data_IF_575053775174
#
_entry.id   IF_575053775174
#
_cell.length_a   1.000
_cell.length_b   1.000
_cell.length_c   1.000
_cell.angle_alpha   90.00
_cell.angle_beta   90.00
_cell.angle_gamma   90.00
#
_symmetry.space_group_name_H-M   'P 1'
#
loop_
_entity.id
_entity.type
_entity.pdbx_description
1 polymer ?
#
# COMPACT_ATOMS: atom_id res chain seq x y z
N UNK A 1 -13.67 22.32 13.62
CA UNK A 1 -14.40 21.30 13.04
C UNK A 1 -13.98 20.30 12.94
N UNK A 2 -14.32 19.08 12.92
CA UNK A 2 -14.09 17.98 12.42
C UNK A 2 -14.24 17.92 11.49
N UNK A 3 -13.50 17.75 9.89
CA UNK A 3 -13.71 17.72 8.84
C UNK A 3 -14.74 16.46 8.16
N UNK A 4 -15.20 15.22 9.03
CA UNK A 4 -15.53 14.48 8.91
C UNK A 4 -16.91 14.03 9.44
N UNK A 5 -18.20 13.80 9.56
CA UNK A 5 -19.49 13.43 10.10
C UNK A 5 -19.23 12.20 10.90
N UNK A 6 -18.21 11.35 10.84
CA UNK A 6 -18.05 9.78 11.09
C UNK A 6 -16.94 9.56 12.11
N UNK A 7 -17.14 8.70 12.71
CA UNK A 7 -15.43 8.40 13.15
C UNK A 7 -14.31 7.90 12.66
N UNK A 8 -13.51 8.40 12.56
CA UNK A 8 -12.47 8.47 12.26
C UNK A 8 -11.09 9.05 13.08
N UNK A 9 -9.61 8.45 12.19
CA UNK A 9 -8.61 8.84 13.06
C UNK A 9 -6.91 9.38 11.70
N UNK A 10 -6.81 10.20 12.63
CA UNK A 10 -5.39 10.70 11.50
C UNK A 10 -4.26 10.21 11.98
N UNK A 11 -3.10 10.37 11.91
CA UNK A 11 -1.74 10.24 12.29
C UNK A 11 -0.62 10.45 11.27
N UNK A 12 0.58 11.87 11.53
CA UNK A 12 1.00 12.04 11.35
C UNK A 12 2.27 11.85 11.52
N UNK A 13 3.63 11.62 11.13
CA UNK A 13 5.13 10.71 11.47
C UNK A 13 5.83 11.95 10.90
N UNK A 14 7.07 11.88 11.33
CA UNK A 14 8.49 11.69 10.37
C UNK A 14 9.18 10.03 10.70
N UNK A 15 10.13 10.14 10.17
CA UNK A 15 10.90 8.71 9.83
C UNK A 15 11.35 8.36 11.52
N UNK A 16 11.22 9.12 12.54
CA UNK A 16 11.73 9.24 14.55
C UNK A 16 10.34 8.79 15.17
N UNK A 17 9.78 9.97 14.59
CA UNK A 17 8.98 9.92 15.93
C UNK A 17 7.03 10.24 15.42
N UNK A 18 5.87 10.20 15.74
CA UNK A 18 4.75 10.61 15.60
C UNK A 18 4.72 11.97 16.11
N UNK A 19 4.32 12.75 14.75
CA UNK A 19 4.31 14.49 14.63
C UNK A 19 2.88 15.01 15.31
N UNK A 20 2.00 13.99 15.22
CA UNK A 20 0.44 14.39 15.53
C UNK A 20 -0.62 12.93 15.41
N UNK A 21 -1.29 13.40 16.77
CA UNK A 21 -2.81 12.11 16.65
C UNK A 21 -3.87 13.40 16.54
N UNK A 22 -5.25 12.52 15.63
CA UNK A 22 -6.03 13.26 15.89
C UNK A 22 -7.50 12.49 15.75
N UNK A 23 -8.61 12.77 16.37
CA UNK A 23 -9.66 11.44 16.50
C UNK A 23 -9.65 10.39 16.78
N UNK A 24 -10.27 8.99 16.67
CA UNK A 24 -10.17 8.12 17.58
C UNK A 24 -9.05 6.84 17.09
N UNK A 25 -7.63 7.49 17.68
CA UNK A 25 -6.43 6.91 17.15
C UNK A 25 -6.57 5.67 17.71
N UNK A 26 -6.52 5.07 18.85
CA UNK A 26 -6.84 3.34 19.38
C UNK A 26 -7.88 2.29 18.61
N UNK A 27 -8.58 3.17 17.87
CA UNK A 27 -9.82 2.29 17.45
C UNK A 27 -9.07 1.54 16.39
N UNK A 28 -9.72 0.31 15.97
CA UNK A 28 -9.14 -0.31 14.80
C UNK A 28 -10.37 -0.08 13.73
N UNK A 29 -10.00 0.08 12.94
CA UNK A 29 -10.44 0.14 11.36
C UNK A 29 -10.27 -0.47 10.57
N UNK A 30 -11.25 -1.39 9.74
CA UNK A 30 -11.21 -1.64 8.30
C UNK A 30 -9.94 -1.08 7.54
N UNK A 31 -8.95 -1.52 6.76
CA UNK A 31 -7.82 -0.99 5.70
C UNK A 31 -8.09 -1.24 4.28
N UNK A 32 -8.83 -2.44 4.24
CA UNK A 32 -9.23 -2.50 2.44
C UNK A 32 -7.28 -3.09 2.42
N UNK A 33 -7.67 -2.27 0.96
CA UNK A 33 -6.40 -2.29 0.36
C UNK A 33 -5.30 -1.19 0.29
N UNK A 34 -5.09 -1.46 1.30
CA UNK A 34 -4.09 -0.12 2.54
C UNK A 34 -3.34 -1.67 3.37
N UNK A 35 -3.92 -2.28 2.80
CA UNK A 35 -3.39 -4.24 3.76
C UNK A 35 -1.89 -4.46 2.07
N UNK A 36 -1.95 -4.01 1.03
CA UNK A 36 -1.69 -4.56 0.10
C UNK A 36 0.09 -4.19 -0.05
N UNK A 37 0.47 -2.88 0.49
CA UNK A 37 1.36 -2.63 1.64
C UNK A 37 2.17 -3.50 2.28
N UNK A 38 1.36 -3.96 3.09
CA UNK A 38 1.72 -4.32 4.72
C UNK A 38 1.94 -6.30 3.99
N UNK A 39 1.43 -6.55 2.78
CA UNK A 39 1.48 -8.16 2.01
C UNK A 39 3.23 -7.70 1.19
N UNK A 40 2.67 -6.77 0.41
CA UNK A 40 4.26 -7.04 -0.33
C UNK A 40 5.47 -6.35 0.97
N UNK A 41 5.37 -5.72 1.89
CA UNK A 41 6.36 -5.64 2.67
C UNK A 41 6.74 -7.09 3.36
N UNK A 42 6.23 -7.33 3.64
CA UNK A 42 6.37 -9.14 4.24
C UNK A 42 6.69 -9.94 3.07
N UNK A 43 6.37 -10.02 1.53
CA UNK A 43 6.74 -10.83 0.79
C UNK A 43 8.70 -9.98 0.25
N UNK A 44 8.84 -8.92 0.59
CA UNK A 44 9.78 -8.28 0.24
C UNK A 44 10.82 -8.51 1.50
N UNK A 45 10.75 -9.22 2.62
CA UNK A 45 11.41 -9.56 3.74
C UNK A 45 12.21 -10.81 3.06
N UNK A 46 11.40 -11.46 2.41
CA UNK A 46 11.58 -13.22 2.12
C UNK A 46 12.26 -12.68 0.70
N UNK A 47 12.42 -11.98 -0.03
CA UNK A 47 13.10 -11.71 -1.12
C UNK A 47 14.66 -11.24 -0.62
N UNK A 48 14.27 -9.95 0.52
CA UNK A 48 16.02 -9.55 1.72
C UNK A 48 16.70 -11.33 2.23
N UNK A 49 15.86 -12.44 2.56
CA UNK A 49 16.64 -13.49 3.01
C UNK A 49 16.51 -14.25 2.15
N UNK A 50 17.12 -14.22 0.55
CA UNK A 50 17.26 -14.93 -0.93
C UNK A 50 16.38 -16.24 -0.47
N UNK A 51 15.45 -16.38 -0.31
CA UNK A 51 13.68 -17.08 -0.05
C UNK A 51 13.58 -17.51 -1.52
N UNK A 52 12.97 -16.24 -2.58
CA UNK A 52 12.43 -16.22 -3.59
C UNK A 52 13.16 -14.47 -3.86
N UNK A 53 13.20 -14.86 -5.47
CA UNK A 53 13.70 -13.50 -6.07
C UNK A 53 12.48 -12.52 -6.74
N UNK A 54 12.42 -11.27 -7.06
CA UNK A 54 11.40 -10.17 -7.62
C UNK A 54 11.54 -11.05 -8.63
N UNK A 55 12.62 -11.49 -9.98
CA UNK A 55 12.23 -11.76 -11.61
C UNK A 55 12.23 -13.35 -11.17
N UNK A 56 11.47 -13.72 -10.45
CA UNK A 56 11.62 -15.23 -10.26
C UNK A 56 10.12 -15.72 -10.84
N UNK A 57 9.99 -16.58 -11.58
CA UNK A 57 8.61 -16.96 -12.17
C UNK A 57 7.85 -17.79 -10.98
N UNK A 58 6.65 -16.99 -11.02
CA UNK A 58 5.80 -17.57 -9.85
C UNK A 58 4.62 -18.35 -11.05
N UNK A 59 3.96 -19.46 -10.68
CA UNK A 59 3.45 -20.04 -11.42
C UNK A 59 1.88 -19.48 -11.17
N UNK A 60 1.33 -19.40 -12.49
CA UNK A 60 0.24 -18.92 -12.44
C UNK A 60 -0.91 -19.74 -13.45
N UNK A 61 -1.84 -19.47 -13.81
CA UNK A 61 -2.71 -20.47 -14.96
C UNK A 61 -2.74 -19.25 -16.49
N UNK A 62 -1.57 -18.69 -16.55
CA UNK A 62 -1.26 -17.95 -17.55
C UNK A 62 -0.66 -18.64 -18.38
N UNK A 63 -0.66 -18.34 -19.61
CA UNK A 63 0.43 -19.35 -20.81
C UNK A 63 1.57 -18.30 -20.80
N UNK A 64 1.91 -17.20 -20.32
CA UNK A 64 3.15 -16.39 -19.58
C UNK A 64 3.53 -16.39 -19.12
N UNK A 65 4.56 -16.30 -18.74
CA UNK A 65 5.85 -16.22 -17.71
C UNK A 65 5.43 -14.99 -16.57
N UNK A 66 5.14 -15.46 -15.57
CA UNK A 66 4.54 -13.77 -14.94
C UNK A 66 5.76 -14.22 -13.87
N UNK A 67 6.39 -12.96 -13.52
CA UNK A 67 7.55 -12.37 -12.02
C UNK A 67 6.72 -12.00 -10.83
N UNK A 68 7.30 -12.24 -9.84
CA UNK A 68 6.87 -11.80 -8.60
C UNK A 68 6.73 -10.07 -8.58
N UNK A 69 7.51 -9.55 -9.33
CA UNK A 69 8.14 -8.01 -9.45
C UNK A 69 6.63 -8.01 -10.14
N UNK A 70 6.30 -8.38 -10.85
CA UNK A 70 5.02 -8.35 -12.10
C UNK A 70 3.88 -7.72 -10.62
N UNK A 71 3.69 -9.37 -10.19
CA UNK A 71 2.61 -9.63 -9.50
C UNK A 71 2.59 -8.31 -8.50
N UNK A 72 3.32 -7.46 -7.64
CA UNK A 72 4.15 -6.73 -6.95
C UNK A 72 3.50 -5.33 -7.75
N UNK A 73 3.58 -5.09 -8.88
CA UNK A 73 3.69 -4.12 -9.73
C UNK A 73 2.29 -3.57 -10.59
N UNK A 74 1.73 -4.61 -9.94
CA UNK A 74 0.38 -4.92 -11.37
C UNK A 74 0.76 -4.50 -12.86
N UNK A 75 1.40 -5.12 -12.78
CA UNK A 75 2.16 -5.70 -14.56
C UNK A 75 1.87 -7.15 -14.82
N UNK A 76 1.35 -8.00 -14.66
CA UNK A 76 1.27 -9.40 -14.37
C UNK A 76 0.16 -9.59 -15.49
N UNK A 77 -0.96 -8.75 -15.72
CA UNK A 77 -1.86 -8.97 -16.62
C UNK A 77 -2.80 -9.82 -15.99
N UNK A 78 -3.05 -10.17 -14.84
CA UNK A 78 -4.15 -10.93 -13.46
C UNK A 78 -4.90 -9.67 -13.73
N UNK A 79 -6.47 -10.24 -13.35
CA UNK A 79 -7.72 -9.62 -13.10
C UNK A 79 -7.75 -9.27 -11.89
N UNK A 80 -8.72 -8.55 -11.75
CA UNK A 80 -8.83 -7.92 -10.36
C UNK A 80 -9.72 -8.90 -8.87
N UNK A 81 -10.37 -9.73 -9.08
CA UNK A 81 -10.73 -10.32 -8.40
C UNK A 81 -10.38 -12.19 -9.14
N UNK A 82 -10.45 -12.37 -10.24
CA UNK A 82 -10.23 -13.66 -10.61
C UNK A 82 -8.73 -13.70 -10.35
N UNK A 83 -8.45 -15.22 -10.62
CA UNK A 83 -6.76 -15.54 -10.85
C UNK A 83 -6.79 -15.62 -12.34
N UNK A 84 -7.96 -15.28 -13.29
CA UNK A 84 -8.13 -15.26 -14.65
C UNK A 84 -6.99 -14.29 -15.50
N UNK A 85 -5.48 -14.85 -15.59
CA UNK A 85 -5.34 -13.59 -16.93
C UNK A 85 -6.23 -13.01 -17.78
N UNK A 86 -5.86 -11.96 -17.98
CA UNK A 86 -6.61 -10.95 -19.17
C UNK A 86 -6.18 -10.01 -20.36
N UNK A 87 -4.75 -10.11 -19.68
CA UNK A 87 -3.87 -9.40 -20.66
C UNK A 87 -2.41 -9.64 -20.42
N UNK A 88 -1.86 -9.91 -22.01
CA UNK A 88 0.01 -10.28 -21.48
C UNK A 88 0.84 -8.92 -20.43
N UNK A 89 1.52 -10.12 -19.86
CA UNK A 89 2.55 -8.68 -18.93
C UNK A 89 2.80 -7.96 -19.49
N UNK A 90 2.85 -6.65 -18.57
CA UNK A 90 3.94 -5.38 -19.04
C UNK A 90 3.14 -4.42 -20.16
N UNK A 91 2.04 -4.59 -20.40
CA UNK A 91 0.68 -4.09 -21.60
C UNK A 91 0.20 -2.71 -21.04
N UNK A 92 -0.39 -3.09 -19.72
CA UNK A 92 -1.16 -2.21 -18.96
C UNK A 92 -0.86 -2.39 -17.20
N UNK A 93 -1.28 -1.60 -16.48
CA UNK A 93 -1.27 -1.52 -15.27
C UNK A 93 -2.74 -1.95 -15.13
N UNK A 94 -3.00 -3.29 -14.56
CA UNK A 94 -3.91 -4.00 -14.18
C UNK A 94 -4.03 -3.96 -12.81
N UNK A 95 -4.54 -3.12 -11.17
CA UNK A 95 -4.60 -3.06 -10.15
C UNK A 95 -5.62 -4.87 -10.10
N UNK A 96 -4.78 -5.18 -8.73
CA UNK A 96 -5.20 -6.96 -9.16
C UNK A 96 -5.29 -6.91 -7.62
N UNK A 97 -6.20 -7.28 -7.02
CA UNK A 97 -6.42 -7.95 -5.35
C UNK A 97 -5.37 -9.66 -5.55
N UNK A 98 -6.01 -10.24 -6.77
CA UNK A 98 -5.54 -11.72 -6.95
C UNK A 98 -4.00 -11.55 -6.81
N UNK A 99 -3.70 -10.93 -7.96
CA UNK A 99 -2.21 -10.47 -8.12
C UNK A 99 -1.37 -10.46 -6.56
N UNK A 100 -1.88 -9.83 -6.06
CA UNK A 100 -1.06 -9.81 -4.45
C UNK A 100 -1.24 -10.92 -3.57
N UNK A 101 -2.48 -11.24 -3.27
CA UNK A 101 -2.67 -13.03 -3.27
C UNK A 101 -1.62 -14.01 -3.98
N UNK A 102 -1.62 -14.24 -5.15
CA UNK A 102 -0.71 -14.88 -5.96
C UNK A 102 0.58 -15.18 -4.99
N UNK A 103 1.34 -13.62 -5.12
CA UNK A 103 2.66 -12.99 -5.44
C UNK A 103 2.72 -13.62 -3.16
N UNK A 104 2.16 -13.79 -2.21
CA UNK A 104 2.02 -13.88 -0.91
C UNK A 104 1.72 -15.29 -0.64
N UNK A 105 0.80 -16.19 -1.44
CA UNK A 105 0.75 -17.39 -1.73
C UNK A 105 1.67 -18.23 -1.50
N UNK A 106 2.48 -17.94 -3.03
CA UNK A 106 3.87 -18.06 -3.36
C UNK A 106 4.92 -18.25 -2.53
N UNK A 107 5.11 -16.92 -1.65
CA UNK A 107 5.92 -16.59 -1.02
C UNK A 107 5.77 -17.61 0.01
N UNK A 108 4.47 -17.65 0.28
CA UNK A 108 4.38 -18.68 2.24
C UNK A 108 4.42 -19.98 1.93
N UNK A 109 4.13 -20.89 0.93
CA UNK A 109 4.46 -21.86 0.65
C UNK A 109 5.78 -22.27 0.29
N UNK A 110 6.88 -21.48 0.04
CA UNK A 110 8.12 -21.66 -0.46
C UNK A 110 9.11 -21.57 0.94
N UNK A 111 7.85 -21.13 2.21
CA UNK A 111 8.40 -21.06 3.45
C UNK A 111 8.02 -21.64 4.79
N UNK A 112 7.00 -22.75 4.25
CA UNK A 112 5.64 -23.71 5.00
C UNK A 112 4.79 -22.73 6.08
N UNK A 113 4.64 -21.76 5.57
CA UNK A 113 3.11 -21.44 6.20
C UNK A 113 2.31 -20.51 5.20
N UNK A 114 1.28 -19.83 6.19
CA UNK A 114 0.37 -18.87 5.18
C UNK A 114 0.18 -17.47 4.93
N UNK A 115 -0.24 -16.81 3.80
CA UNK A 115 0.03 -16.12 3.59
C UNK A 115 -0.19 -14.89 4.79
N UNK A 116 -1.91 -15.19 5.53
CA UNK A 116 -1.76 -14.27 6.82
C UNK A 116 -0.42 -14.68 8.05
N UNK A 117 -0.27 -15.59 8.03
CA UNK A 117 1.08 -16.06 8.80
C UNK A 117 2.49 -14.93 8.13
N UNK A 118 2.60 -15.11 7.13
CA UNK A 118 3.76 -14.74 6.93
C UNK A 118 3.37 -13.63 7.32
N UNK A 119 2.66 -12.46 6.67
CA UNK A 119 2.33 -11.09 6.88
C UNK A 119 2.20 -10.94 8.31
N UNK A 120 1.46 -11.35 9.33
CA UNK A 120 1.73 -11.81 11.04
C UNK A 120 3.14 -11.55 11.37
N UNK A 121 4.21 -12.83 11.23
CA UNK A 121 5.42 -13.19 11.06
C UNK A 121 6.23 -11.34 10.96
N UNK A 122 6.20 -11.44 9.58
CA UNK A 122 7.59 -10.85 9.18
C UNK A 122 7.33 -9.32 9.43
N UNK A 123 5.84 -8.78 9.05
CA UNK A 123 5.80 -6.96 9.64
C UNK A 123 5.12 -6.99 11.06
N UNK A 124 3.49 -7.36 10.97
CA UNK A 124 2.92 -7.54 12.38
C UNK A 124 3.55 -7.44 13.20
N UNK A 125 4.37 -8.79 13.96
CA UNK A 125 4.97 -8.93 15.38
C UNK A 125 5.71 -8.12 15.62
N UNK A 126 7.02 -8.09 14.54
CA UNK A 126 8.44 -7.21 14.52
C UNK A 126 7.93 -5.58 14.54
N UNK A 127 6.74 -5.03 14.26
CA UNK A 127 6.52 -3.78 14.78
C UNK A 127 5.40 -3.55 15.66
N UNK A 128 5.22 -4.13 16.62
CA UNK A 128 3.97 -4.65 17.45
C UNK A 128 2.91 -3.87 17.25
N UNK A 129 2.27 -4.10 15.86
CA UNK A 129 1.27 -3.81 15.71
C UNK A 129 -0.24 -4.68 16.43
N UNK A 130 -0.30 -4.16 17.81
CA UNK A 130 -1.03 -5.14 18.37
C UNK A 130 -2.38 -4.85 18.13
N UNK A 131 -3.07 -3.73 17.28
CA UNK A 131 -4.33 -3.83 17.20
C UNK A 131 -4.62 -4.85 15.75
N UNK A 132 -4.15 -5.15 15.43
CA UNK A 132 -4.01 -5.82 13.88
C UNK A 132 -5.28 -6.93 14.34
N UNK A 133 -6.24 -6.66 13.27
CA UNK A 133 -6.56 -8.45 12.83
C UNK A 133 -6.78 -8.50 11.42
N UNK A 134 -7.20 -9.87 11.37
CA UNK A 134 -7.37 -10.30 9.74
C UNK A 134 -8.03 -11.14 9.34
N UNK A 135 -8.79 -10.76 8.20
CA UNK A 135 -10.25 -11.04 7.56
C UNK A 135 -9.95 -11.59 6.24
N UNK A 136 -9.88 -13.26 5.62
CA UNK A 136 -10.35 -13.56 4.41
C UNK A 136 -8.64 -13.42 3.73
N UNK A 137 -8.48 -12.22 3.46
CA UNK A 137 -7.26 -11.68 1.95
C UNK A 137 -6.15 -10.83 2.71
N UNK A 138 -4.69 -11.25 2.09
CA UNK A 138 -3.83 -10.43 2.72
C UNK A 138 -3.57 -9.14 1.17
N UNK A 139 -4.70 -8.83 0.62
CA UNK A 139 -4.65 -7.80 -0.21
C UNK A 139 -5.80 -6.66 0.33
N UNK A 140 -6.51 -7.05 1.13
CA UNK A 140 -8.10 -6.36 1.86
C UNK A 140 -8.12 -6.65 3.11
N UNK A 141 -7.69 -7.57 4.06
CA UNK A 141 -8.49 -8.20 5.06
C UNK A 141 -7.66 -7.67 6.38
N UNK A 142 -6.82 -6.49 5.98
CA UNK A 142 -6.32 -5.70 7.30
C UNK A 142 -7.62 -5.06 8.14
N UNK A 143 -6.98 -5.54 9.51
CA UNK A 143 -7.83 -4.27 10.25
C UNK A 143 -7.17 -3.59 11.47
N UNK A 144 -6.85 -2.18 11.40
CA UNK A 144 -5.58 -1.38 12.55
C UNK A 144 -5.95 -0.24 12.84
N UNK A 145 -5.94 -0.07 13.59
CA UNK A 145 -5.76 1.55 14.41
C UNK A 145 -4.99 2.23 13.58
N UNK A 146 -5.11 3.62 14.07
CA UNK A 146 -4.25 4.49 13.48
C UNK A 146 -2.84 4.39 14.19
N UNK A 147 -3.22 4.87 15.35
CA UNK A 147 -1.63 4.34 16.49
C UNK A 147 -0.65 3.41 15.54
N UNK A 148 -1.17 2.20 15.21
CA UNK A 148 0.00 1.55 14.92
C UNK A 148 0.03 1.38 13.45
N UNK A 149 -0.90 1.73 12.56
CA UNK A 149 -0.77 2.37 11.17
C UNK A 149 0.66 3.36 11.11
N UNK A 150 0.17 3.91 12.13
CA UNK A 150 1.55 4.69 11.54
C UNK A 150 2.93 4.06 11.75
N UNK A 151 3.17 2.89 12.52
CA UNK A 151 4.15 2.41 12.65
C UNK A 151 5.01 1.63 11.59
N UNK A 152 4.21 1.87 10.50
CA UNK A 152 4.07 0.72 9.58
C UNK A 152 4.78 1.91 8.46
N UNK A 153 3.85 2.73 8.53
CA UNK A 153 4.53 4.44 7.61
C UNK A 153 6.09 4.70 7.97
N UNK A 154 6.73 4.43 9.26
CA UNK A 154 7.66 4.67 9.79
C UNK A 154 8.84 3.68 9.59
N UNK A 155 8.41 2.55 9.34
CA UNK A 155 9.10 1.83 8.66
C UNK A 155 9.03 1.67 7.50
N UNK A 156 8.57 2.17 6.27
CA UNK A 156 8.42 2.47 5.27
C UNK A 156 9.27 3.23 4.86
N UNK A 157 9.71 4.48 5.85
CA UNK A 157 10.54 5.52 5.88
C UNK A 157 12.09 4.76 6.35
N UNK A 158 11.93 4.69 7.46
CA UNK A 158 13.58 4.16 8.03
C UNK A 158 12.98 2.69 8.68
N UNK A 159 13.71 1.95 7.28
CA UNK A 159 13.50 0.28 7.41
C UNK A 159 13.90 -0.28 8.04
N UNK A 160 13.64 -0.91 8.99
CA UNK A 160 14.43 -2.01 9.68
C UNK A 160 14.50 -3.61 9.41
N UNK A 161 13.31 -3.79 8.81
CA UNK A 161 12.59 -5.08 8.28
C UNK A 161 13.48 -5.34 7.10
N UNK A 162 13.48 -4.08 6.24
CA UNK A 162 14.11 -4.51 5.14
C UNK A 162 15.70 -3.60 4.68
N UNK A 163 16.50 -4.06 4.03
CA UNK A 163 17.86 -3.43 3.39
C UNK A 163 16.83 -2.25 2.54
N UNK A 164 17.93 -0.96 2.94
CA UNK A 164 17.55 1.04 2.75
C UNK A 164 17.14 0.42 1.10
N UNK A 165 18.06 0.27 0.23
CA UNK A 165 18.01 -0.50 -1.03
C UNK A 165 16.82 -0.82 -1.49
N UNK A 166 16.08 -2.16 -0.95
CA UNK A 166 14.99 -3.06 -1.51
C UNK A 166 13.81 -2.22 -1.03
N UNK A 167 13.80 -1.37 0.15
CA UNK A 167 12.60 -0.36 0.52
C UNK A 167 12.88 0.72 -0.49
N UNK A 168 14.13 1.18 -0.73
CA UNK A 168 13.98 2.36 -2.18
C UNK A 168 13.15 1.84 -3.10
N UNK A 169 13.66 0.45 -3.43
CA UNK A 169 12.74 -0.02 -4.74
C UNK A 169 11.75 0.00 -4.57
N UNK A 170 11.01 -0.78 -3.34
CA UNK A 170 10.10 -0.41 -3.46
C UNK A 170 9.20 0.78 -3.42
N UNK A 171 9.50 1.87 -3.06
CA UNK A 171 9.11 3.14 -3.74
C UNK A 171 9.48 3.47 -5.06
N UNK A 172 10.18 2.46 -5.81
CA UNK A 172 10.19 3.15 -7.07
C UNK A 172 9.84 2.58 -8.58
N UNK A 173 9.38 3.05 -9.68
CA UNK A 173 8.39 3.21 -9.79
C UNK A 173 8.47 1.79 -10.99
N UNK A 174 8.00 0.76 -11.08
CA UNK A 174 8.33 -0.45 -11.61
C UNK A 174 7.21 0.01 -12.86
N UNK A 175 7.44 0.19 -14.20
CA UNK A 175 7.24 -0.20 -15.59
C UNK A 175 6.54 1.20 -16.04
N UNK A 176 7.48 2.09 -16.31
CA UNK A 176 7.03 3.53 -16.22
C UNK A 176 5.93 3.75 -16.97
N UNK A 177 5.67 2.98 -17.90
CA UNK A 177 4.85 3.72 -19.14
C UNK A 177 3.45 2.90 -19.26
N UNK A 178 3.29 1.85 -18.21
CA UNK A 178 1.96 1.60 -18.32
C UNK A 178 1.09 2.56 -17.48
N UNK A 179 0.10 2.88 -18.59
CA UNK A 179 -1.55 3.28 -18.50
C UNK A 179 -2.30 1.87 -17.70
N UNK A 180 -3.22 2.31 -17.36
CA UNK A 180 -4.34 2.07 -16.10
C UNK A 180 -5.56 2.56 -15.40
N UNK A 181 -6.45 1.93 -14.98
CA UNK A 181 -7.13 2.44 -14.17
C UNK A 181 -7.07 2.48 -12.70
N UNK A 182 -7.20 3.93 -11.48
CA UNK A 182 -6.66 4.16 -10.60
C UNK A 182 -8.16 3.96 -10.32
N UNK A 183 -8.86 2.37 -9.27
CA UNK A 183 -10.22 2.83 -8.73
C UNK A 183 -10.19 3.63 -8.28
N UNK A 184 -11.60 3.88 -8.27
CA UNK A 184 -12.72 5.36 -8.21
C UNK A 184 -12.23 6.96 -7.93
N UNK A 185 -10.57 6.68 -9.08
CA UNK A 185 -9.95 7.99 -10.37
C UNK A 185 -10.40 7.68 -11.22
N UNK A 186 -10.60 6.59 -12.05
CA UNK A 186 -10.81 6.58 -13.41
C UNK A 186 -9.69 6.29 -14.06
N UNK A 187 -9.49 6.59 -15.57
CA UNK A 187 -8.08 6.50 -16.22
C UNK A 187 -6.92 7.15 -16.05
N UNK A 188 -5.67 6.64 -15.62
CA UNK A 188 -4.39 7.36 -15.46
C UNK A 188 -3.48 7.35 -16.14
N UNK A 189 -2.49 7.69 -16.99
CA UNK A 189 -2.02 7.57 -18.26
C UNK A 189 -0.17 8.64 -18.11
N UNK A 190 1.01 7.76 -17.52
CA UNK A 190 0.99 6.89 -16.82
C UNK A 190 0.58 6.72 -15.37
N UNK A 191 -0.08 5.20 -15.12
CA UNK A 191 -0.75 4.77 -13.86
C UNK A 191 0.60 4.31 -13.56
N UNK A 192 1.03 4.77 -12.77
CA UNK A 192 2.35 4.24 -11.92
C UNK A 192 2.39 3.58 -10.37
N UNK A 193 3.27 2.76 -10.45
CA UNK A 193 3.42 1.91 -9.18
C UNK A 193 4.44 1.51 -9.03
N UNK A 194 5.22 0.83 -7.42
CA UNK A 194 5.87 0.55 -7.15
C UNK A 194 5.88 -1.11 -6.98
N UNK A 195 6.52 -1.60 -5.84
CA UNK A 195 6.13 -3.24 -5.20
C UNK A 195 5.25 -3.17 -4.11
N UNK A 196 4.18 -3.09 -4.49
CA UNK A 196 2.71 -2.86 -3.74
C UNK A 196 2.70 -1.62 -3.18
N UNK A 197 3.52 -0.38 -3.38
CA UNK A 197 3.03 0.81 -3.32
C UNK A 197 2.59 1.87 -4.72
N UNK A 198 1.43 1.81 -4.39
CA UNK A 198 0.95 3.29 -5.33
C UNK A 198 1.98 4.11 -5.23
N UNK A 199 2.50 5.02 -6.63
CA UNK A 199 3.48 6.35 -6.61
C UNK A 199 2.10 7.37 -7.29
N UNK A 200 2.18 8.69 -6.58
CA UNK A 200 1.41 9.87 -7.16
C UNK A 200 1.66 9.83 -8.40
N UNK A 201 2.85 10.19 -8.66
CA UNK A 201 3.47 10.59 -10.22
C UNK A 201 2.91 12.04 -10.42
N UNK A 202 2.28 11.94 -12.00
CA UNK A 202 1.35 13.24 -12.57
C UNK A 202 -0.18 12.52 -12.34
N UNK A 203 -0.19 11.52 -11.35
CA UNK A 203 -2.03 11.33 -11.60
C UNK A 203 -2.94 12.34 -11.32
N UNK A 204 -3.90 12.43 -12.12
CA UNK A 204 -5.01 13.50 -11.71
C UNK A 204 -6.32 13.14 -12.47
N UNK A 205 -7.25 13.04 -11.35
CA UNK A 205 -7.44 13.58 -10.00
C UNK A 205 -6.92 12.42 -9.21
N UNK A 206 -6.53 12.90 -7.92
CA UNK A 206 -6.09 11.82 -7.22
C UNK A 206 -6.79 12.06 -5.53
N UNK A 207 -6.48 11.44 -4.83
CA UNK A 207 -6.64 11.36 -3.38
C UNK A 207 -5.70 11.74 -2.49
N UNK A 208 -4.70 11.94 -2.90
CA UNK A 208 -3.64 12.96 -2.09
C UNK A 208 -3.25 14.54 -2.03
N UNK A 209 -2.74 15.07 -1.87
CA UNK A 209 -2.61 16.46 -1.82
C UNK A 209 -2.00 17.00 -3.18
N UNK A 210 -2.50 18.00 -4.14
CA UNK A 210 -1.61 18.33 -5.18
C UNK A 210 -0.62 19.04 -5.28
N UNK A 211 -0.07 19.25 -3.99
CA UNK A 211 1.33 19.80 -3.43
C UNK A 211 2.29 18.86 -2.70
N UNK A 212 1.49 17.39 -2.86
CA UNK A 212 2.85 16.30 -2.72
C UNK A 212 3.47 15.99 -3.61
N UNK A 213 4.86 15.42 -3.59
CA UNK A 213 5.51 15.64 -4.61
C UNK A 213 5.06 13.88 -5.55
N UNK A 214 5.87 14.21 -6.91
CA UNK A 214 5.40 13.17 -7.82
C UNK A 214 5.82 11.72 -7.20
N UNK A 215 7.07 11.76 -6.45
CA UNK A 215 7.31 10.25 -5.60
C UNK A 215 6.73 10.28 -4.25
N UNK A 216 5.89 11.23 -4.03
CA UNK A 216 4.59 10.41 -3.30
C UNK A 216 4.42 8.91 -3.14
N UNK A 217 4.51 8.43 -2.10
CA UNK A 217 4.10 6.30 -2.24
C UNK A 217 2.90 6.55 -1.36
N UNK A 218 2.75 5.10 -1.38
CA UNK A 218 1.62 4.66 -0.65
C UNK A 218 0.36 3.93 -0.77
N UNK A 219 -0.64 4.39 -0.08
CA UNK A 219 -2.06 3.44 -1.11
C UNK A 219 -3.37 4.20 -0.29
N UNK A 220 -4.42 3.68 -0.83
CA UNK A 220 -5.89 4.39 -0.20
C UNK A 220 -6.76 3.37 -0.01
N UNK A 221 -7.77 2.69 0.47
CA UNK A 221 -8.30 1.80 0.83
C UNK A 221 -10.14 1.97 0.54
N UNK A 222 -10.76 1.44 -0.25
CA UNK A 222 -12.11 1.17 -0.39
C UNK A 222 -12.80 1.24 1.14
N UNK A 223 -12.64 1.50 2.49
CA UNK A 223 -12.90 1.35 3.34
C UNK A 223 -12.77 2.36 4.32
N UNK A 224 -12.02 3.74 3.17
CA UNK A 224 -11.99 5.09 3.82
C UNK A 224 -10.72 4.98 4.27
N UNK A 225 -9.79 4.37 4.21
CA UNK A 225 -8.19 3.90 4.13
C UNK A 225 -7.46 5.25 3.56
N UNK A 226 -6.12 5.46 4.17
CA UNK A 226 -5.29 5.52 3.21
C UNK A 226 -3.89 5.69 4.02
N UNK A 227 -2.52 5.17 3.66
CA UNK A 227 -1.17 5.84 3.93
C UNK A 227 -0.86 7.13 2.85
N UNK A 228 0.27 7.36 3.15
CA UNK A 228 1.01 7.82 2.47
C UNK A 228 2.56 8.20 3.53
N UNK A 229 3.55 8.30 1.95
CA UNK A 229 4.89 8.69 2.36
C UNK A 229 5.31 9.95 1.57
N UNK A 230 6.08 10.71 2.05
CA UNK A 230 6.48 11.68 1.33
C UNK A 230 8.01 11.83 1.27
N UNK A 231 8.52 11.05 0.43
CA UNK A 231 10.04 10.84 0.84
C UNK A 231 10.98 12.15 0.33
N UNK A 232 10.80 13.60 0.46
CA UNK A 232 11.56 14.57 -0.36
C UNK A 232 11.66 15.49 0.75
N UNK A 233 10.18 15.46 1.75
CA UNK A 233 9.45 16.08 3.27
C UNK A 233 10.12 15.40 4.31
N UNK A 234 10.67 14.14 4.07
CA UNK A 234 10.27 13.24 5.41
C UNK A 234 9.42 12.90 5.86
N UNK A 235 8.22 13.20 5.53
CA UNK A 235 7.07 13.21 6.04
C UNK A 235 5.92 12.37 6.06
N UNK A 236 5.03 11.49 6.69
CA UNK A 236 4.12 10.28 6.41
C UNK A 236 3.17 10.43 7.18
N UNK A 237 1.39 10.05 6.72
CA UNK A 237 1.04 10.16 7.27
C UNK A 237 -0.37 8.78 6.90
N UNK A 238 -1.06 8.66 7.55
CA UNK A 238 -2.31 7.69 8.09
C UNK A 238 -3.61 8.24 8.38
N UNK A 239 -4.85 7.80 7.60
CA UNK A 239 -6.32 7.92 7.96
C UNK A 239 -6.96 6.80 8.02
N UNK A 240 -7.46 6.20 8.68
CA UNK A 240 -8.66 5.34 9.12
C UNK A 240 -10.02 5.93 9.31
N UNK A 241 -10.85 5.23 8.92
CA UNK A 241 -12.22 5.46 9.05
C UNK A 241 -13.82 4.61 9.41
N UNK A 242 -14.75 4.99 9.53
CA UNK A 242 -15.92 4.48 9.76
C UNK A 242 -17.08 4.04 8.69
N UNK A 243 -16.71 4.82 7.47
CA UNK A 243 -17.20 4.77 6.33
C UNK A 243 -16.37 4.42 5.38
N UNK A 244 -17.25 3.67 4.03
CA UNK A 244 -16.24 3.57 2.91
C UNK A 244 -15.96 4.52 1.90
N UNK A 245 -14.90 4.41 1.44
CA UNK A 245 -14.39 5.41 0.66
C UNK A 245 -15.88 5.85 -0.31
N UNK A 246 -15.85 7.23 -0.75
CA UNK A 246 -16.95 7.72 -1.22
C UNK A 246 -16.51 9.43 -1.79
N UNK A 247 -17.15 9.95 -2.25
CA UNK A 247 -17.21 11.60 -2.80
C UNK A 247 -16.99 12.71 -1.21
N UNK A 248 -17.33 12.00 -0.12
CA UNK A 248 -17.01 12.87 0.85
C UNK A 248 -15.56 12.88 1.12
N UNK A 249 -14.95 11.94 0.79
CA UNK A 249 -12.99 11.45 1.15
C UNK A 249 -12.74 12.34 -0.45
N UNK A 250 -12.90 12.21 -1.22
CA UNK A 250 -12.80 12.80 -2.73
C UNK A 250 -12.25 14.12 -2.80
N UNK A 251 -13.38 14.97 -1.93
CA UNK A 251 -13.10 16.27 -1.64
C UNK A 251 -12.28 16.64 -0.63
N UNK A 252 -12.36 15.87 0.68
CA UNK A 252 -11.79 16.19 1.58
C UNK A 252 -10.18 16.09 1.75
N UNK A 253 -10.03 14.53 1.45
CA UNK A 253 -8.73 14.01 1.68
C UNK A 253 -7.51 15.07 0.62
N UNK A 254 -7.70 15.61 -0.34
CA UNK A 254 -6.73 16.17 -0.82
C UNK A 254 -6.28 17.89 0.24
N UNK A 255 -7.73 18.21 0.40
CA UNK A 255 -7.23 19.11 1.49
C UNK A 255 -6.76 18.82 2.87
N UNK A 256 -7.08 17.99 3.77
CA UNK A 256 -6.32 17.25 4.74
C UNK A 256 -4.89 16.86 4.53
N UNK A 257 -4.24 16.54 3.64
CA UNK A 257 -3.51 15.90 2.97
C UNK A 257 -2.62 17.54 2.57
N UNK A 258 -3.32 18.34 2.25
CA UNK A 258 -2.37 19.84 1.80
C UNK A 258 -1.96 20.45 3.32
N UNK A 259 -3.24 19.99 4.18
CA UNK A 259 -2.92 21.32 5.40
C UNK A 259 -1.99 20.51 6.08
N UNK A 260 -1.86 18.74 6.37
CA UNK A 260 -0.77 18.44 7.01
C UNK A 260 0.72 18.52 6.56
N UNK A 261 0.84 18.92 4.95
CA UNK A 261 1.80 19.31 4.65
C UNK A 261 2.56 20.49 5.17
N UNK A 262 1.52 21.33 5.11
CA UNK A 262 1.49 22.86 5.89
C UNK A 262 2.11 22.78 6.70
N UNK A 263 1.26 22.28 7.74
CA UNK A 263 1.56 22.01 9.50
C UNK A 263 2.98 21.20 9.78
N UNK A 264 3.11 20.47 8.38
CA UNK A 264 4.59 19.81 9.29
C UNK A 264 5.85 19.06 8.12
N UNK A 265 5.64 19.81 7.44
CA UNK A 265 6.82 19.70 6.19
C UNK A 265 7.68 21.15 6.89
N UNK A 266 8.78 20.80 7.25
CA UNK A 266 9.45 21.55 7.26
C UNK A 266 10.60 22.15 6.21
#
# INVERSE_FOLDING_TARGET
>A
MSPFSFPYAVAVTDAEKTLALSGEVDTPFPLASVTKPIAAWAVLTQVSAGKVELDECVPTDSEYPTTLRQLLAHASGIDFESRLFVSPPETRRIYSNCGIEIAADFVAERVGTTAGELLRAEVVRPLGLDTWQFFESVAHGGVLSARDLIKFVREVMSPTLLPTELAKQALTVQYPELAGILPGFGKQDPNTWGLGFEIRDQKEPHWSSPENSPKMAGHFGQSGSFIWIEPERGLGAAFVGAKPFSQEHKAIWPELNTQILHDFAK
#
